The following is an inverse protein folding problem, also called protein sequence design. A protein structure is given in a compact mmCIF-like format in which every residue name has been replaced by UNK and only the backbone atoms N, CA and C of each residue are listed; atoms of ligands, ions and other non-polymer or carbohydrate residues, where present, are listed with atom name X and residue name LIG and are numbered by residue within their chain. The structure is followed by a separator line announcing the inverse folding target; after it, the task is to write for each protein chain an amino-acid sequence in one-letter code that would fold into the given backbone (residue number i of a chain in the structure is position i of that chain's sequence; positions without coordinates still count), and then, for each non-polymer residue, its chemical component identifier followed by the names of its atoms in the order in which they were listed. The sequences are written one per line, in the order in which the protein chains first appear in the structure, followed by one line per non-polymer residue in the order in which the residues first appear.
data_IF_745584933215
#
_entry.id   IF_745584933215
#
_cell.length_a   1.000
_cell.length_b   1.000
_cell.length_c   1.000
_cell.angle_alpha   90.00
_cell.angle_beta   90.00
_cell.angle_gamma   90.00
#
_symmetry.space_group_name_H-M   'P 1'
#
loop_
_entity.id
_entity.type
_entity.pdbx_description
1 polymer ?
#
# COMPACT_ATOMS: atom_id res chain seq x y z
N UNK A 1 -30.99 5.52 -3.88
CA UNK A 1 -30.63 5.28 -4.88
C UNK A 1 -29.82 4.31 -5.11
N UNK A 2 -29.44 3.69 -6.46
CA UNK A 2 -29.30 2.42 -7.12
C UNK A 2 -27.88 2.69 -7.39
N UNK A 3 -26.57 2.56 -6.67
CA UNK A 3 -25.26 2.75 -7.09
C UNK A 3 -24.84 1.15 -8.35
N UNK A 4 -23.92 1.92 -9.42
CA UNK A 4 -23.45 1.41 -10.24
C UNK A 4 -22.06 1.75 -10.96
N UNK A 5 -20.93 0.37 -11.21
CA UNK A 5 -19.88 0.54 -11.48
C UNK A 5 -19.69 -0.13 -12.56
N UNK A 6 -18.99 0.06 -14.06
CA UNK A 6 -19.04 -0.84 -15.26
C UNK A 6 -19.97 -1.06 -15.47
N UNK A 7 -21.37 -0.97 -15.11
CA UNK A 7 -23.06 -1.31 -15.48
C UNK A 7 -22.95 -2.78 -14.61
N UNK A 8 -22.83 -2.94 -13.06
CA UNK A 8 -22.82 -3.77 -12.45
C UNK A 8 -23.30 -2.84 -11.35
N UNK A 9 -24.41 -3.58 -10.27
CA UNK A 9 -24.78 -2.40 -9.48
C UNK A 9 -24.00 -3.39 -8.02
N UNK A 10 -23.37 -2.14 -7.27
CA UNK A 10 -23.32 -2.34 -5.54
C UNK A 10 -24.49 -1.96 -4.57
N UNK A 11 -24.69 -3.70 -4.43
CA UNK A 11 -25.77 -3.89 -3.07
C UNK A 11 -25.09 -3.75 -1.94
N UNK A 12 -23.72 -3.35 -1.52
CA UNK A 12 -22.74 -2.89 -0.28
C UNK A 12 -21.73 -2.37 -0.32
N UNK A 13 -21.39 -1.88 0.87
CA UNK A 13 -20.41 -1.02 0.61
C UNK A 13 -18.82 -1.80 -0.02
N UNK A 14 -18.73 -3.02 0.27
CA UNK A 14 -17.73 -3.68 -0.09
C UNK A 14 -17.77 -4.40 -1.82
N UNK A 15 -19.13 -4.40 -2.13
CA UNK A 15 -19.09 -4.58 -3.96
C UNK A 15 -18.55 -3.52 -4.19
N UNK A 16 -19.15 -1.96 -3.89
CA UNK A 16 -18.89 -1.29 -4.38
C UNK A 16 -17.11 -0.97 -4.53
N UNK A 17 -16.89 -1.18 -3.26
CA UNK A 17 -15.02 -1.18 -3.50
C UNK A 17 -14.50 -2.21 -4.32
N UNK A 18 -14.97 -3.42 -4.63
CA UNK A 18 -14.44 -4.53 -5.40
C UNK A 18 -14.28 -3.94 -7.17
N UNK A 19 -15.91 -3.54 -7.31
CA UNK A 19 -16.33 -3.01 -8.40
C UNK A 19 -15.48 -1.88 -8.74
N UNK A 20 -15.24 -0.70 -7.87
CA UNK A 20 -13.97 0.09 -8.18
C UNK A 20 -12.74 -0.22 -8.37
N UNK A 21 -12.27 -1.17 -7.98
CA UNK A 21 -10.73 -1.81 -7.76
C UNK A 21 -10.70 -2.55 -9.42
N UNK A 22 -11.98 -3.17 -9.55
CA UNK A 22 -11.96 -4.56 -10.32
C UNK A 22 -11.35 -5.84 -9.97
N UNK A 23 -10.93 -5.90 -9.11
CA UNK A 23 -10.72 -6.98 -7.92
C UNK A 23 -10.70 -6.87 -6.46
N UNK A 24 -10.84 -8.38 -5.74
CA UNK A 24 -11.49 -8.64 -4.62
C UNK A 24 -10.50 -7.75 -4.08
N UNK A 25 -10.87 -7.05 -2.60
CA UNK A 25 -9.87 -6.83 -1.73
C UNK A 25 -8.53 -7.31 -0.89
N UNK A 26 -9.50 -8.77 -0.81
CA UNK A 26 -8.21 -9.91 0.14
C UNK A 26 -7.27 -10.52 -1.30
N UNK A 27 -7.53 -9.71 -2.52
CA UNK A 27 -6.06 -9.85 -3.01
C UNK A 27 -5.20 -9.16 -2.19
N UNK A 28 -5.47 -8.08 -2.25
CA UNK A 28 -4.49 -7.08 -1.34
C UNK A 28 -4.49 -7.47 -0.28
N UNK A 29 -5.13 -7.11 1.13
CA UNK A 29 -5.30 -7.64 1.93
C UNK A 29 -4.73 -8.66 2.54
N UNK A 30 -5.04 -9.74 1.73
CA UNK A 30 -4.97 -11.29 2.61
C UNK A 30 -5.81 -11.77 3.15
N UNK A 31 -5.96 -12.93 3.39
CA UNK A 31 -7.14 -13.49 3.71
C UNK A 31 -6.67 -14.24 5.33
N UNK A 32 -7.64 -13.97 6.37
CA UNK A 32 -7.18 -14.52 7.65
C UNK A 32 -6.70 -16.43 7.24
N UNK A 33 -5.85 -16.50 8.12
CA UNK A 33 -5.74 -18.42 8.07
C UNK A 33 -5.02 -19.14 6.66
N UNK A 34 -4.89 -17.82 5.84
CA UNK A 34 -4.74 -18.47 4.62
C UNK A 34 -3.04 -19.62 4.95
N UNK A 35 -3.04 -20.68 3.84
CA UNK A 35 -1.39 -21.05 3.93
C UNK A 35 -0.01 -20.59 3.34
N UNK A 36 0.73 -21.03 2.94
CA UNK A 36 1.91 -20.10 2.55
C UNK A 36 2.20 -19.93 1.06
N UNK A 37 1.17 -21.40 0.77
CA UNK A 37 1.45 -21.95 -0.60
C UNK A 37 -0.17 -20.54 -1.27
N UNK A 38 -1.33 -20.50 -0.71
CA UNK A 38 -2.47 -19.82 -1.17
C UNK A 38 -1.86 -18.05 -0.74
N UNK A 39 -0.75 -18.04 0.30
CA UNK A 39 -0.22 -16.40 -0.11
C UNK A 39 0.70 -16.78 -1.05
N UNK A 40 1.44 -17.00 -1.15
CA UNK A 40 2.43 -17.20 -2.55
C UNK A 40 1.50 -17.03 -3.84
N UNK A 41 0.60 -17.42 -4.49
CA UNK A 41 -0.16 -17.71 -4.97
C UNK A 41 -0.74 -16.10 -5.28
N UNK A 42 -1.46 -15.84 -4.16
CA UNK A 42 -2.01 -14.56 -3.73
C UNK A 42 -1.37 -13.43 -4.23
N UNK A 43 -0.06 -13.17 -3.62
CA UNK A 43 1.14 -12.69 -4.21
C UNK A 43 1.48 -12.15 -5.81
N UNK A 44 2.02 -13.57 -6.52
CA UNK A 44 2.27 -13.60 -7.74
C UNK A 44 0.77 -13.02 -8.67
N UNK A 45 0.22 -13.32 -8.14
CA UNK A 45 -1.59 -13.07 -9.22
C UNK A 45 -0.97 -11.31 -8.72
N UNK A 46 -1.21 -11.00 -7.72
CA UNK A 46 -1.04 -9.42 -7.49
C UNK A 46 0.26 -8.81 -8.37
N UNK A 47 0.97 -9.39 -8.17
CA UNK A 47 2.57 -9.00 -9.04
C UNK A 47 2.17 -8.91 -10.39
N UNK A 48 1.56 -9.96 -11.43
CA UNK A 48 1.18 -9.59 -12.41
C UNK A 48 -0.09 -8.57 -12.73
N UNK A 49 -0.72 -8.31 -11.89
CA UNK A 49 -1.52 -7.28 -12.18
C UNK A 49 -1.00 -5.82 -11.80
N UNK A 50 -0.18 -6.04 -11.18
CA UNK A 50 0.68 -4.89 -11.19
C UNK A 50 1.52 -4.59 -11.77
N UNK A 51 2.09 -5.46 -13.14
CA UNK A 51 3.11 -5.47 -14.07
C UNK A 51 2.48 -4.95 -15.46
N UNK A 52 0.95 -5.09 -15.42
CA UNK A 52 -0.21 -4.66 -16.53
C UNK A 52 -0.47 -3.50 -16.15
N UNK A 53 -0.30 -2.80 -15.13
CA UNK A 53 -0.95 -1.63 -14.47
C UNK A 53 0.41 -0.77 -13.82
N UNK A 54 0.87 -0.67 -14.42
CA UNK A 54 2.43 -0.04 -13.48
C UNK A 54 2.23 1.38 -12.93
N UNK A 55 1.22 2.06 -13.55
CA UNK A 55 1.17 3.12 -12.83
C UNK A 55 0.26 3.31 -11.12
N UNK A 56 -0.66 2.09 -11.13
CA UNK A 56 -1.41 1.57 -10.05
C UNK A 56 -1.37 2.28 -8.76
N UNK A 57 0.74 1.51 -8.67
CA UNK A 57 0.68 2.34 -7.13
C UNK A 57 0.77 3.53 -6.97
N UNK A 58 1.40 4.35 -7.65
CA UNK A 58 1.31 6.04 -7.50
C UNK A 58 -0.18 6.55 -7.57
N UNK A 59 -1.28 6.43 -8.58
CA UNK A 59 -2.58 6.53 -8.42
C UNK A 59 -3.14 6.13 -7.08
N UNK A 60 -3.19 5.12 -6.28
CA UNK A 60 -3.95 4.50 -5.32
C UNK A 60 -3.01 5.46 -4.55
N UNK A 61 -1.48 5.38 -4.12
CA UNK A 61 -1.38 6.52 -3.42
C UNK A 61 -1.65 7.95 -3.30
N UNK A 62 -2.01 8.70 -4.61
CA UNK A 62 -2.43 9.48 -4.55
C UNK A 62 -4.07 9.45 -4.03
N UNK A 63 -4.84 9.20 -4.32
CA UNK A 63 -6.49 8.59 -3.30
C UNK A 63 -6.01 8.85 -2.53
N UNK A 64 -5.15 8.00 -1.45
CA UNK A 64 -5.43 7.57 -0.61
C UNK A 64 -4.81 8.94 -0.06
N UNK A 65 -3.91 9.00 -0.32
CA UNK A 65 -3.48 10.65 0.46
C UNK A 65 -4.40 11.88 0.24
N UNK A 66 -5.05 12.05 -0.56
CA UNK A 66 -6.47 12.98 -0.65
C UNK A 66 -7.31 12.95 0.14
N UNK A 67 -7.59 11.63 0.41
CA UNK A 67 -8.31 10.80 1.39
C UNK A 67 -8.30 10.87 2.95
N UNK A 68 -6.80 10.96 3.24
CA UNK A 68 -6.19 11.09 4.72
C UNK A 68 -6.46 12.37 4.73
N UNK A 69 -6.09 14.04 3.86
CA UNK A 69 -6.01 14.83 3.81
C UNK A 69 -7.39 15.72 4.30
N UNK A 70 -8.61 14.71 3.22
CA UNK A 70 -9.91 14.97 4.12
C UNK A 70 -10.61 14.78 5.17
N UNK A 71 -10.55 13.25 5.35
CA UNK A 71 -10.96 12.67 6.24
C UNK A 71 -9.76 12.47 8.01
N UNK A 72 -9.16 12.13 7.78
CA UNK A 72 -7.97 11.85 8.72
C UNK A 72 -6.97 12.74 8.82
N UNK A 73 -6.52 14.26 8.68
CA UNK A 73 -5.40 14.86 8.58
C UNK A 73 -4.53 14.91 9.67
N UNK A 74 -4.55 14.15 10.91
CA UNK A 74 -3.84 13.94 11.94
C UNK A 74 -2.86 12.76 11.22
N UNK A 75 -3.14 11.90 10.55
CA UNK A 75 -2.17 10.85 10.26
C UNK A 75 -0.91 11.61 9.26
N UNK A 76 -1.06 12.64 9.10
CA UNK A 76 -0.13 13.12 8.37
C UNK A 76 1.05 14.49 9.61
N UNK A 77 0.39 14.45 10.78
CA UNK A 77 1.08 15.14 11.59
C UNK A 77 2.25 14.41 12.43
N UNK A 78 3.23 13.56 11.40
CA UNK A 78 4.48 13.09 11.79
C UNK A 78 4.92 13.97 12.56
N UNK A 79 5.96 13.65 13.36
CA UNK A 79 6.92 14.38 14.17
C UNK A 79 8.21 13.60 13.69
N UNK A 80 9.10 14.25 12.76
CA UNK A 80 10.26 13.68 12.45
C UNK A 80 10.98 12.93 13.62
N UNK A 81 11.66 11.74 13.32
CA UNK A 81 12.18 11.25 14.90
C UNK A 81 13.86 11.70 14.62
N UNK A 82 13.95 12.39 15.87
CA UNK A 82 15.50 12.71 15.99
C UNK A 82 16.31 11.66 15.53
N UNK A 83 16.92 11.90 14.28
CA UNK A 83 18.57 10.98 14.02
C UNK A 83 19.49 11.09 15.18
N UNK A 84 19.68 10.07 15.85
CA UNK A 84 21.14 10.19 16.55
C UNK A 84 22.03 10.47 15.40
N UNK A 85 23.32 11.73 15.97
CA UNK A 85 24.36 12.48 15.21
C UNK A 85 25.06 10.93 15.28
N UNK A 86 25.40 10.91 13.95
CA UNK A 86 26.36 9.74 13.45
C UNK A 86 27.51 10.34 14.13
N UNK A 87 28.25 8.95 15.28
CA UNK A 87 29.54 9.31 15.61
C UNK A 87 30.73 9.61 14.47
N UNK A 88 31.48 10.43 14.45
CA UNK A 88 32.42 10.29 13.52
C UNK A 88 33.20 9.43 13.33
N UNK A 89 33.95 8.51 12.86
CA UNK A 89 35.14 7.60 13.38
C UNK A 89 36.07 8.44 12.94
N UNK A 90 36.71 7.77 14.73
CA UNK A 90 37.98 9.01 15.08
C UNK A 90 38.78 8.39 13.88
N UNK A 91 39.57 8.96 12.73
CA UNK A 91 41.05 8.11 11.96
C UNK A 91 41.92 7.52 13.27
N UNK A 92 41.84 6.63 13.10
CA UNK A 92 42.71 5.57 13.28
C UNK A 92 44.20 5.60 12.45
N UNK A 93 44.93 7.14 13.20
CA UNK A 93 46.68 6.84 12.10
C UNK A 93 46.97 5.46 12.37
N UNK A 94 47.44 4.61 11.47
CA UNK A 94 48.29 4.12 11.19
C UNK A 94 50.15 3.93 12.07
N UNK A 95 50.00 2.90 12.33
CA UNK A 95 51.63 2.70 13.06
C UNK A 95 52.37 2.23 11.86
N UNK A 96 53.63 2.87 11.66
CA UNK A 96 54.31 2.69 10.25
C UNK A 96 55.33 1.75 11.56
N UNK A 97 55.56 0.67 10.97
CA UNK A 97 56.49 -0.11 11.51
C UNK A 97 58.17 -0.15 10.48
#
# INVERSE_FOLDING_TARGET
MRTFIGGHQAVSANDFVELALGTPVELWLGVEGESEEERAARLDAARDILADNPNLPDEVSRVAAEAIEAFAPELFNVIPLVRPAARRPRSRKGAAA
#
